data_IF_264562897061
#
_entry.id   IF_264562897061
#
_cell.length_a   1.000
_cell.length_b   1.000
_cell.length_c   1.000
_cell.angle_alpha   90.00
_cell.angle_beta   90.00
_cell.angle_gamma   90.00
#
_symmetry.space_group_name_H-M   'P 1'
#
loop_
_entity.id
_entity.type
_entity.pdbx_description
1 polymer ?
#
# COMPACT_ATOMS: atom_id res chain seq x y z
N UNK A 1 -15.91 -22.65 -2.49
CA UNK A 1 -14.82 -21.67 -3.62
C UNK A 1 -15.09 -21.27 -4.71
N UNK A 2 -14.86 -20.14 -4.94
CA UNK A 2 -15.60 -19.03 -6.28
C UNK A 2 -14.05 -18.76 -7.14
N UNK A 3 -13.19 -18.86 -6.44
CA UNK A 3 -11.72 -18.31 -7.02
C UNK A 3 -10.82 -19.62 -7.21
N UNK A 4 -10.49 -19.50 -8.21
CA UNK A 4 -9.06 -20.75 -9.08
C UNK A 4 -7.84 -19.96 -9.50
N UNK A 5 -7.18 -20.33 -9.05
CA UNK A 5 -5.65 -20.31 -9.64
C UNK A 5 -5.19 -20.96 -10.90
N UNK A 6 -5.41 -20.42 -12.29
CA UNK A 6 -5.53 -21.07 -13.67
C UNK A 6 -3.77 -21.19 -13.87
N UNK A 7 -2.91 -21.10 -13.07
CA UNK A 7 -1.41 -21.69 -13.22
C UNK A 7 -1.04 -22.58 -12.10
N UNK A 8 -0.02 -23.42 -12.58
CA UNK A 8 0.88 -24.25 -11.97
C UNK A 8 1.58 -23.31 -10.55
N UNK A 9 1.37 -23.55 -9.75
CA UNK A 9 1.91 -22.61 -7.83
C UNK A 9 2.72 -23.67 -6.91
N UNK A 10 3.99 -23.31 -6.56
CA UNK A 10 4.72 -24.11 -5.27
C UNK A 10 3.60 -24.08 -4.24
N UNK A 11 2.37 -24.55 -4.37
CA UNK A 11 1.55 -25.06 -2.96
C UNK A 11 1.10 -26.23 -3.61
N UNK A 12 0.92 -27.38 -2.41
CA UNK A 12 0.21 -28.53 -2.36
C UNK A 12 -0.94 -28.65 -2.82
N UNK A 13 -1.70 -29.41 -3.75
CA UNK A 13 -3.48 -29.37 -4.38
C UNK A 13 -4.10 -29.09 -3.01
N UNK A 14 -3.53 -30.45 -2.61
CA UNK A 14 -4.73 -30.60 -1.05
C UNK A 14 -4.96 -29.55 -0.03
N UNK A 15 -3.87 -28.49 -0.56
CA UNK A 15 -4.03 -27.53 0.94
C UNK A 15 -4.25 -25.82 0.02
N UNK A 16 -4.39 -25.76 -1.52
CA UNK A 16 -4.46 -24.40 -2.04
C UNK A 16 -5.99 -23.86 -1.63
N UNK A 17 -7.00 -25.31 -1.65
CA UNK A 17 -7.82 -24.85 -1.71
C UNK A 17 -8.63 -23.94 -0.21
N UNK A 18 -7.40 -24.75 1.07
CA UNK A 18 -7.99 -24.40 2.18
C UNK A 18 -7.53 -23.27 2.35
N UNK A 19 -6.03 -22.96 1.60
CA UNK A 19 -5.37 -21.39 2.11
C UNK A 19 -6.24 -20.52 0.88
N UNK A 20 -6.89 -20.56 -0.26
CA UNK A 20 -7.67 -19.37 -1.11
C UNK A 20 -9.03 -19.23 -0.34
N UNK A 21 -9.57 -19.95 -0.02
CA UNK A 21 -10.60 -20.38 1.29
C UNK A 21 -10.24 -18.76 2.54
N UNK A 22 -9.37 -19.50 3.22
CA UNK A 22 -9.13 -18.27 4.18
C UNK A 22 -8.49 -16.88 3.90
N UNK A 23 -7.69 -16.71 2.46
CA UNK A 23 -7.46 -15.78 2.08
C UNK A 23 -8.43 -14.48 1.31
N UNK A 24 -9.64 -15.63 0.86
CA UNK A 24 -10.82 -14.72 0.65
C UNK A 24 -11.72 -14.30 1.70
N UNK A 25 -11.52 -14.97 2.97
CA UNK A 25 -12.29 -14.32 4.00
C UNK A 25 -11.29 -13.08 4.51
N UNK A 26 -10.15 -12.64 3.94
CA UNK A 26 -9.44 -11.56 4.50
C UNK A 26 -8.65 -10.64 3.63
N UNK A 27 -9.29 -9.80 3.65
CA UNK A 27 -8.69 -8.35 2.49
C UNK A 27 -7.51 -7.79 2.44
N UNK A 28 -6.51 -7.27 3.20
CA UNK A 28 -5.03 -6.91 3.05
C UNK A 28 -3.96 -8.66 3.61
N UNK A 29 -2.59 -7.81 2.74
CA UNK A 29 -2.00 -8.98 3.08
C UNK A 29 -1.31 -9.27 4.95
N UNK A 30 -1.81 -9.90 5.29
CA UNK A 30 -0.90 -10.33 6.57
C UNK A 30 -0.39 -11.36 7.09
N UNK A 31 1.03 -11.08 7.48
CA UNK A 31 2.08 -12.33 7.76
C UNK A 31 1.73 -12.91 9.62
N UNK A 32 0.59 -13.12 9.60
CA UNK A 32 -0.55 -13.99 11.09
C UNK A 32 -0.67 -14.71 10.41
N UNK A 33 -1.61 -14.95 9.41
CA UNK A 33 -2.40 -16.26 8.83
C UNK A 33 -1.61 -17.17 7.75
N UNK A 34 -2.03 -18.01 7.50
CA UNK A 34 -1.37 -19.49 6.59
C UNK A 34 -1.76 -19.09 5.15
N UNK A 35 -2.63 -18.26 4.77
CA UNK A 35 -2.93 -17.57 3.71
C UNK A 35 -2.12 -17.08 3.14
N UNK A 36 -1.16 -16.07 3.98
CA UNK A 36 0.20 -15.43 3.88
C UNK A 36 0.81 -15.96 2.25
N UNK A 37 0.71 -17.66 2.19
CA UNK A 37 1.68 -18.33 0.96
C UNK A 37 0.90 -18.23 -0.49
N UNK A 38 -0.37 -17.89 -0.38
CA UNK A 38 -1.09 -17.20 -1.53
C UNK A 38 0.07 -15.97 -2.24
N UNK A 39 -0.24 -14.78 -0.99
CA UNK A 39 0.05 -13.30 -1.58
C UNK A 39 1.89 -13.55 -1.43
N UNK A 40 2.43 -14.67 -1.24
CA UNK A 40 3.97 -14.91 -1.93
C UNK A 40 3.96 -15.18 -2.74
N UNK A 41 3.15 -16.01 -3.30
CA UNK A 41 2.72 -16.51 -4.43
C UNK A 41 2.93 -15.53 -5.59
N UNK A 42 2.13 -14.77 -5.23
CA UNK A 42 1.48 -13.07 -6.77
C UNK A 42 2.81 -12.23 -5.89
N UNK A 43 3.37 -12.41 -5.22
CA UNK A 43 4.74 -11.78 -5.24
C UNK A 43 5.88 -12.12 -6.51
N UNK A 44 5.76 -13.54 -6.22
CA UNK A 44 6.95 -14.14 -7.12
C UNK A 44 6.67 -13.76 -8.36
N UNK A 45 5.56 -13.80 -8.67
CA UNK A 45 5.04 -13.57 -10.63
C UNK A 45 5.01 -12.35 -10.43
N UNK A 46 5.38 -11.42 -9.38
CA UNK A 46 5.85 -9.94 -10.09
C UNK A 46 4.81 -8.98 -10.86
N UNK A 47 5.36 -8.13 -11.84
CA UNK A 47 4.49 -7.78 -12.81
C UNK A 47 3.74 -8.56 -13.62
N UNK A 48 3.98 -9.80 -14.03
CA UNK A 48 3.09 -10.84 -14.70
C UNK A 48 1.89 -11.21 -14.34
N UNK A 49 1.54 -10.87 -12.25
CA UNK A 49 0.74 -11.22 -11.58
C UNK A 49 0.17 -12.95 -12.17
N UNK A 50 -0.26 -13.43 -10.78
CA UNK A 50 -0.69 -14.77 -10.17
C UNK A 50 -2.36 -15.01 -11.42
N UNK A 51 -2.22 -15.84 -12.58
CA UNK A 51 -3.59 -15.71 -13.70
C UNK A 51 -4.74 -16.56 -12.11
N UNK A 52 -5.79 -16.29 -12.19
CA UNK A 52 -6.96 -16.77 -11.90
C UNK A 52 -8.38 -16.51 -12.62
N UNK A 53 -9.29 -16.95 -12.28
CA UNK A 53 -10.70 -17.09 -12.75
C UNK A 53 -11.18 -17.96 -11.65
N UNK A 54 -12.82 -17.06 -12.15
CA UNK A 54 -13.87 -17.29 -10.48
C UNK A 54 -15.07 -17.92 -11.45
N UNK A 55 -15.79 -19.09 -10.71
CA UNK A 55 -17.14 -19.84 -10.50
C UNK A 55 -18.13 -18.06 -11.01
N UNK A 56 -18.26 -17.97 -11.66
CA UNK A 56 -19.76 -17.16 -11.78
C UNK A 56 -21.00 -17.68 -13.08
N UNK A 57 -21.90 -17.16 -12.37
CA UNK A 57 -22.63 -16.67 -11.87
C UNK A 57 -22.68 -17.78 -10.76
N UNK A 58 -22.52 -16.92 -8.71
CA UNK A 58 -22.85 -18.27 -7.86
C UNK A 58 -23.87 -17.27 -6.85
N UNK A 59 -24.68 -17.89 -6.11
CA UNK A 59 -25.84 -17.37 -5.38
C UNK A 59 -25.12 -17.02 -4.02
N UNK A 60 -24.06 -18.05 -3.73
CA UNK A 60 -23.00 -17.60 -1.83
C UNK A 60 -22.24 -16.15 -2.20
N UNK A 61 -21.47 -15.49 -3.03
CA UNK A 61 -20.79 -14.74 -3.67
C UNK A 61 -21.24 -13.69 -2.96
N UNK A 62 -20.27 -12.99 -2.35
CA UNK A 62 -20.40 -11.69 -1.58
C UNK A 62 -20.66 -10.57 -2.42
N UNK A 63 -21.70 -9.94 -1.98
CA UNK A 63 -22.42 -8.68 -2.66
C UNK A 63 -21.05 -7.63 -3.56
N UNK A 64 -20.13 -7.39 -2.65
CA UNK A 64 -19.20 -6.34 -2.95
C UNK A 64 -18.20 -7.46 -4.28
N UNK A 65 -18.28 -8.71 -4.01
CA UNK A 65 -17.40 -9.06 -5.10
C UNK A 65 -18.44 -9.46 -6.34
N UNK A 66 -19.61 -9.76 -6.46
CA UNK A 66 -20.73 -9.46 -7.61
C UNK A 66 -20.75 -8.04 -7.68
N UNK A 67 -20.96 -6.72 -7.20
CA UNK A 67 -20.27 -5.32 -7.70
C UNK A 67 -19.67 -5.20 -8.56
N UNK A 68 -18.01 -5.96 -8.07
CA UNK A 68 -16.66 -5.54 -8.71
C UNK A 68 -16.88 -6.54 -10.29
N UNK A 69 -17.48 -7.79 -9.95
CA UNK A 69 -17.91 -8.50 -11.56
C UNK A 69 -18.13 -7.61 -12.37
N UNK A 70 -19.58 -7.23 -11.80
CA UNK A 70 -20.50 -5.95 -12.55
C UNK A 70 -19.80 -4.95 -13.13
N UNK A 71 -19.23 -4.38 -13.31
CA UNK A 71 -17.83 -3.41 -13.01
C UNK A 71 -17.17 -3.87 -13.88
N UNK A 72 -16.20 -4.91 -13.98
CA UNK A 72 -15.18 -5.21 -14.87
C UNK A 72 -16.17 -5.62 -15.90
N UNK A 73 -17.30 -6.22 -15.83
CA UNK A 73 -18.08 -6.63 -17.22
C UNK A 73 -19.01 -5.34 -17.90
N UNK A 74 -19.05 -4.77 -17.16
CA UNK A 74 -19.74 -3.18 -18.12
C UNK A 74 -18.76 -1.97 -17.76
N UNK A 75 -17.43 -1.46 -17.52
CA UNK A 75 -16.42 -0.48 -17.52
C UNK A 75 -15.39 -1.20 -18.54
N UNK A 76 -14.88 -2.51 -18.32
CA UNK A 76 -13.87 -3.32 -19.17
C UNK A 76 -14.11 -4.31 -20.27
N UNK A 77 -15.33 -4.72 -20.28
CA UNK A 77 -15.69 -5.79 -20.95
C UNK A 77 -15.13 -7.25 -20.61
N UNK A 78 -14.58 -7.50 -19.40
CA UNK A 78 -13.85 -8.46 -18.86
C UNK A 78 -15.05 -9.33 -17.63
N UNK A 79 -15.54 -10.36 -18.45
CA UNK A 79 -16.59 -11.63 -17.71
C UNK A 79 -15.81 -11.91 -16.44
N UNK A 80 -16.15 -12.11 -16.08
CA UNK A 80 -15.74 -13.06 -14.31
C UNK A 80 -15.10 -14.42 -14.72
N UNK A 81 -15.72 -14.90 -15.18
CA UNK A 81 -15.01 -16.41 -15.73
C UNK A 81 -13.45 -16.54 -17.26
N UNK A 82 -13.39 -14.97 -17.46
CA UNK A 82 -12.04 -14.98 -18.06
C UNK A 82 -11.28 -15.10 -17.22
N UNK A 83 -10.14 -15.43 -17.90
CA UNK A 83 -8.89 -15.29 -16.93
C UNK A 83 -8.42 -13.98 -16.56
N UNK A 84 -7.78 -13.89 -15.19
CA UNK A 84 -7.90 -12.37 -14.82
C UNK A 84 -6.13 -12.58 -14.06
N UNK A 85 -5.68 -11.65 -14.63
CA UNK A 85 -4.16 -11.52 -13.64
C UNK A 85 -4.29 -10.78 -12.43
N UNK A 86 -3.57 -11.12 -11.21
CA UNK A 86 -3.43 -10.24 -9.91
C UNK A 86 -2.28 -10.30 -9.80
N UNK A 87 -1.73 -9.17 -9.05
CA UNK A 87 -0.25 -8.34 -8.35
C UNK A 87 -0.25 -7.20 -7.57
N UNK A 88 0.81 -7.89 -6.89
CA UNK A 88 1.29 -7.11 -5.79
C UNK A 88 1.07 -5.70 -6.22
N UNK A 89 0.23 -4.66 -5.19
CA UNK A 89 1.01 -3.51 -5.42
C UNK A 89 0.86 -2.73 -4.15
N UNK A 90 1.54 -1.98 -3.28
CA UNK A 90 1.44 -0.98 -2.46
C UNK A 90 0.05 -0.31 -1.47
N UNK A 91 -0.08 -0.51 -1.31
CA UNK A 91 -1.94 -0.37 -0.63
C UNK A 91 -1.82 1.17 0.13
N UNK A 92 -0.83 0.88 1.07
CA UNK A 92 -0.58 1.74 2.26
C UNK A 92 0.69 1.61 2.66
N UNK A 93 1.16 2.87 3.26
CA UNK A 93 2.34 2.89 4.17
C UNK A 93 2.20 2.78 5.83
N UNK A 94 3.17 1.92 6.15
CA UNK A 94 3.00 2.05 7.62
C UNK A 94 4.16 2.86 8.50
N UNK A 95 5.29 3.49 7.22
CA UNK A 95 6.06 4.22 7.77
C UNK A 95 5.82 5.88 8.00
N UNK A 96 6.39 6.83 7.70
CA UNK A 96 6.48 8.18 7.75
C UNK A 96 6.52 9.02 8.80
N UNK A 97 6.44 10.31 8.83
CA UNK A 97 6.69 11.27 9.89
C UNK A 97 6.98 10.50 11.20
N UNK A 98 7.95 11.01 12.22
CA UNK A 98 7.88 10.40 13.64
C UNK A 98 6.90 11.67 14.17
N UNK A 99 5.85 11.41 15.18
CA UNK A 99 5.63 12.60 16.09
C UNK A 99 5.25 12.05 17.73
N UNK A 100 5.06 12.80 18.00
CA UNK A 100 4.93 12.37 19.75
C UNK A 100 3.10 12.49 19.89
N UNK A 101 2.93 12.36 21.47
CA UNK A 101 1.44 12.48 21.87
C UNK A 101 0.78 13.64 21.78
N UNK A 102 1.27 14.57 21.32
CA UNK A 102 0.74 16.33 20.52
C UNK A 102 0.66 15.99 19.33
N UNK A 103 0.74 14.89 18.91
CA UNK A 103 1.26 14.96 17.14
C UNK A 103 2.57 15.82 16.30
N UNK A 104 3.34 16.30 17.30
CA UNK A 104 3.75 17.16 17.01
C UNK A 104 5.50 16.72 16.49
N UNK A 105 6.03 17.02 15.00
CA UNK A 105 7.51 16.22 14.74
C UNK A 105 8.63 16.34 14.90
N UNK A 106 8.54 17.57 16.05
CA UNK A 106 9.97 17.96 16.17
C UNK A 106 10.50 18.63 15.73
N UNK A 107 9.45 19.72 14.73
CA UNK A 107 9.91 20.45 13.96
C UNK A 107 9.09 21.59 14.54
N UNK A 108 9.78 22.68 15.23
CA UNK A 108 8.56 23.60 15.29
C UNK A 108 7.53 23.92 14.85
N UNK A 109 6.06 24.15 15.14
CA UNK A 109 5.05 24.55 14.04
C UNK A 109 4.60 23.53 13.57
N UNK A 110 5.11 22.31 12.85
CA UNK A 110 5.02 21.38 12.36
C UNK A 110 4.19 20.21 13.14
N UNK A 111 3.23 19.83 12.47
CA UNK A 111 2.44 18.37 12.89
C UNK A 111 2.11 17.92 11.74
N UNK A 112 1.91 16.50 12.13
CA UNK A 112 1.31 15.37 11.60
C UNK A 112 0.17 14.67 12.00
N UNK A 113 -0.37 13.86 11.01
CA UNK A 113 -1.40 13.32 11.32
C UNK A 113 -1.67 11.89 10.23
N UNK A 114 -2.56 10.78 10.59
CA UNK A 114 -2.72 10.02 9.48
C UNK A 114 -1.49 9.07 8.89
N UNK A 115 -1.59 8.65 7.71
CA UNK A 115 -0.91 8.08 6.67
C UNK A 115 0.35 8.81 6.74
N UNK A 116 0.56 9.89 6.80
CA UNK A 116 2.08 10.46 6.76
C UNK A 116 2.71 10.12 7.87
N UNK A 117 2.35 9.65 9.11
CA UNK A 117 2.59 9.38 10.29
C UNK A 117 3.05 8.12 9.85
N UNK A 118 4.44 8.03 10.90
CA UNK A 118 4.93 6.60 11.11
C UNK A 118 4.93 5.75 12.49
N UNK A 119 5.10 4.37 12.83
CA UNK A 119 5.66 4.43 14.12
C UNK A 119 4.26 3.71 15.32
N UNK A 120 3.27 4.30 14.19
CA UNK A 120 1.64 3.47 15.36
C UNK A 120 1.52 2.45 15.49
N UNK A 121 1.54 1.74 13.67
CA UNK A 121 1.25 0.52 13.26
C UNK A 121 1.84 -0.83 13.45
N UNK A 122 3.44 -0.58 13.23
CA UNK A 122 4.35 -1.66 12.80
C UNK A 122 3.94 -1.84 11.57
N UNK A 123 4.64 -2.99 11.32
CA UNK A 123 4.83 -3.70 9.93
C UNK A 123 3.64 -4.56 9.76
N UNK A 124 2.20 -4.79 10.01
CA UNK A 124 1.30 -5.03 9.75
C UNK A 124 0.27 -4.51 10.82
N UNK A 125 -0.78 -3.49 10.08
CA UNK A 125 -2.03 -2.52 10.57
C UNK A 125 -2.89 -3.50 10.67
N UNK A 126 -3.74 -3.43 11.57
CA UNK A 126 -5.26 -4.02 11.84
C UNK A 126 -6.10 -3.08 11.24
N UNK A 127 -7.12 -3.64 10.17
CA UNK A 127 -7.97 -3.44 9.16
C UNK A 127 -8.88 -2.18 10.16
N UNK A 128 -9.34 -0.85 9.64
CA UNK A 128 -9.67 0.04 10.27
C UNK A 128 -8.93 1.16 10.99
N UNK A 129 -7.92 1.06 11.51
CA UNK A 129 -7.15 1.91 12.11
C UNK A 129 -6.72 2.87 11.51
N UNK A 130 -6.43 2.66 9.99
CA UNK A 130 -5.81 3.96 9.51
C UNK A 130 -6.90 4.87 9.83
N UNK A 131 -8.20 4.52 10.14
CA UNK A 131 -9.14 5.76 9.82
C UNK A 131 -9.03 6.23 11.43
N UNK A 132 -8.90 5.17 12.16
CA UNK A 132 -8.83 5.58 14.06
C UNK A 132 -7.92 6.68 13.87
N UNK A 133 -7.05 6.08 13.21
CA UNK A 133 -5.41 7.14 13.08
C UNK A 133 -5.47 8.44 12.97
N UNK A 134 -5.99 8.71 11.62
CA UNK A 134 -6.53 9.94 10.97
C UNK A 134 -7.59 10.70 11.96
N UNK A 135 -8.71 10.44 12.58
CA UNK A 135 -9.67 11.03 13.35
C UNK A 135 -8.56 11.56 14.74
N UNK A 136 -8.22 10.46 15.23
CA UNK A 136 -7.70 10.89 16.56
C UNK A 136 -6.86 11.83 16.90
N UNK A 137 -5.36 11.59 15.55
CA UNK A 137 -4.19 12.54 15.60
C UNK A 137 -4.08 13.63 15.18
N UNK A 138 -5.67 13.71 13.99
CA UNK A 138 -6.06 14.94 13.36
C UNK A 138 -6.29 15.69 14.20
N UNK A 139 -7.42 15.11 15.17
CA UNK A 139 -7.72 15.88 16.18
C UNK A 139 -6.99 16.55 17.04
N UNK A 140 -5.88 15.96 17.65
CA UNK A 140 -4.98 16.23 18.16
C UNK A 140 -3.93 16.84 17.68
N UNK A 141 -3.44 16.71 16.56
CA UNK A 141 -2.86 17.47 15.63
C UNK A 141 -3.63 19.39 15.72
N UNK A 142 -4.60 18.90 15.28
CA UNK A 142 -5.63 20.45 14.92
C UNK A 142 -5.92 21.39 16.56
N UNK A 143 -5.78 20.61 17.55
CA UNK A 143 -5.72 21.39 18.64
C UNK A 143 -4.20 21.95 19.35
N UNK A 144 -3.30 20.56 19.17
CA UNK A 144 -2.01 21.51 19.66
C UNK A 144 -1.54 22.26 18.51
N UNK A 145 -1.75 22.44 17.36
CA UNK A 145 -1.14 23.44 16.35
C UNK A 145 -2.25 24.79 16.66
N UNK A 146 -2.97 24.52 17.24
CA UNK A 146 -4.06 25.80 17.77
C UNK A 146 -3.77 26.68 18.58
N UNK A 147 -3.07 25.36 19.62
CA UNK A 147 -2.68 25.79 21.11
C UNK A 147 -1.42 26.93 20.95
N UNK A 148 -0.67 26.28 19.70
CA UNK A 148 1.50 27.00 19.84
C UNK A 148 0.77 27.77 19.04
N UNK A 149 -0.29 28.42 17.67
CA UNK A 149 -0.38 29.47 17.21
C UNK A 149 -0.99 29.98 17.99
N UNK A 150 -1.90 30.22 19.30
CA UNK A 150 -1.98 31.63 19.91
C UNK A 150 -1.26 31.69 20.97
N UNK A 151 -0.37 30.83 21.48
CA UNK A 151 1.14 31.09 21.91
C UNK A 151 1.99 31.77 21.57
N UNK A 152 2.53 31.80 19.97
CA UNK A 152 3.03 32.18 19.41
C UNK A 152 3.10 34.10 19.56
N UNK A 153 4.38 34.78 19.77
CA UNK A 153 4.11 35.87 19.08
C UNK A 153 4.13 36.28 17.65
N UNK A 154 3.66 37.30 17.62
CA UNK A 154 3.01 37.85 15.63
C UNK A 154 4.64 37.96 15.04
N UNK A 155 4.55 36.68 14.09
CA UNK A 155 5.55 36.90 12.80
C UNK A 155 5.12 37.11 12.21
N UNK A 156 6.00 38.30 11.38
CA UNK A 156 5.15 38.42 9.67
C UNK A 156 5.92 37.68 8.95
N UNK A 157 4.66 36.88 8.13
CA UNK A 157 4.42 36.07 6.92
C UNK A 157 5.78 36.26 6.16
N UNK A 158 7.01 35.70 5.91
CA UNK A 158 7.70 35.75 4.59
C UNK A 158 7.14 35.09 3.61
N UNK A 159 6.40 36.00 2.86
CA UNK A 159 6.24 36.14 1.70
C UNK A 159 7.18 35.12 0.07
N UNK A 160 8.19 35.77 0.36
CA UNK A 160 9.71 35.48 -0.44
C UNK A 160 10.10 34.18 -0.08
N UNK A 161 9.38 33.34 -0.36
CA UNK A 161 10.22 31.81 -0.06
C UNK A 161 10.60 31.02 -1.74
N UNK A 162 11.70 31.84 -2.06
CA UNK A 162 11.98 31.28 -3.33
C UNK A 162 12.19 29.89 -3.24
N UNK A 163 11.09 28.91 -4.03
CA UNK A 163 11.26 27.32 -4.11
C UNK A 163 12.54 27.14 -4.56
N UNK A 164 13.31 26.38 -4.48
CA UNK A 164 14.68 26.32 -5.69
C UNK A 164 14.06 26.05 -7.08
N UNK A 165 13.93 26.24 -7.96
CA UNK A 165 13.48 25.68 -9.35
C UNK A 165 14.49 24.45 -9.74
N UNK A 166 14.40 23.60 -8.82
CA UNK A 166 15.10 22.32 -9.83
C UNK A 166 13.90 21.62 -10.63
N UNK A 167 13.56 22.24 -11.95
CA UNK A 167 13.24 21.38 -12.94
C UNK A 167 13.94 20.51 -13.19
N UNK A 168 13.62 19.38 -12.77
CA UNK A 168 13.94 17.92 -14.08
C UNK A 168 13.30 18.07 -15.20
N UNK A 169 13.68 18.11 -16.58
CA UNK A 169 12.73 17.57 -18.19
C UNK A 169 11.52 16.37 -17.78
N UNK A 170 10.58 16.64 -18.09
CA UNK A 170 9.51 15.73 -17.83
C UNK A 170 9.87 14.31 -18.27
N UNK A 171 10.53 14.09 -19.70
CA UNK A 171 11.25 13.06 -19.46
C UNK A 171 12.05 12.30 -18.70
N UNK A 172 12.75 13.25 -18.25
CA UNK A 172 14.11 12.35 -16.92
C UNK A 172 13.19 12.24 -15.69
N UNK A 173 12.32 13.20 -15.11
CA UNK A 173 11.22 12.39 -14.06
C UNK A 173 10.80 11.64 -14.48
N UNK A 174 9.88 11.22 -15.56
CA UNK A 174 9.10 10.10 -15.98
C UNK A 174 10.05 8.72 -15.98
N UNK A 175 11.59 9.09 -16.27
CA UNK A 175 12.25 7.80 -16.42
C UNK A 175 12.65 7.39 -14.68
N UNK A 176 12.99 8.71 -13.96
CA UNK A 176 13.83 8.48 -12.51
C UNK A 176 12.36 7.86 -12.01
N UNK A 177 10.85 8.11 -11.98
CA UNK A 177 9.70 7.40 -11.58
C UNK A 177 9.66 5.85 -11.80
N UNK A 178 9.85 5.58 -12.99
CA UNK A 178 9.50 4.51 -13.71
C UNK A 178 10.85 3.58 -12.59
N UNK A 179 11.93 3.97 -13.00
CA UNK A 179 13.20 3.16 -12.32
C UNK A 179 12.76 2.88 -10.66
N UNK A 180 12.57 4.48 -9.75
CA UNK A 180 12.20 4.58 -8.97
C UNK A 180 10.99 3.12 -8.46
N UNK A 181 9.77 3.57 -9.09
CA UNK A 181 8.72 1.85 -8.84
C UNK A 181 9.33 0.60 -9.06
N UNK A 182 10.05 0.42 -10.25
CA UNK A 182 10.82 -0.95 -10.58
C UNK A 182 11.80 -1.57 -9.55
N UNK A 183 12.44 -0.54 -8.46
CA UNK A 183 13.22 -0.89 -7.67
C UNK A 183 12.66 -1.24 -6.56
N UNK A 184 11.05 -0.14 -5.92
CA UNK A 184 10.52 -0.76 -4.99
C UNK A 184 10.03 -1.88 -5.17
N UNK A 185 9.12 -2.27 -6.61
CA UNK A 185 8.53 -3.26 -6.95
C UNK A 185 9.33 -4.84 -6.74
N UNK A 186 10.58 -4.55 -7.41
CA UNK A 186 11.20 -5.78 -7.25
C UNK A 186 11.93 -5.96 -5.85
N UNK A 187 12.34 -5.26 -4.79
CA UNK A 187 12.93 -5.37 -3.82
C UNK A 187 12.39 -5.02 -2.22
N UNK A 188 11.28 -4.51 -2.14
CA UNK A 188 10.79 -3.89 -1.09
C UNK A 188 9.56 -3.93 -0.86
N UNK A 189 9.02 -4.48 -1.62
CA UNK A 189 7.43 -5.45 -1.24
C UNK A 189 7.16 -6.50 -0.47
N UNK A 190 6.51 -7.89 -0.43
CA UNK A 190 5.95 -8.47 0.83
C UNK A 190 7.78 -9.47 1.66
N UNK A 191 8.06 -10.03 0.37
CA UNK A 191 9.17 -10.77 0.72
C UNK A 191 10.75 -10.39 -0.22
N UNK A 192 10.97 -9.06 1.30
CA UNK A 192 12.76 -8.86 1.59
C UNK A 192 13.59 -9.42 1.83
N UNK A 193 14.86 -9.67 1.20
CA UNK A 193 15.79 -10.10 1.66
C UNK A 193 16.72 -9.17 2.21
N UNK A 194 18.09 -9.49 2.70
CA UNK A 194 19.15 -8.76 2.93
C UNK A 194 19.92 -8.59 1.45
N UNK A 195 19.83 -9.11 0.80
CA UNK A 195 20.51 -9.16 -0.48
C UNK A 195 19.91 -8.06 -1.17
N UNK A 196 18.23 -8.57 -1.48
CA UNK A 196 17.43 -7.38 -2.39
C UNK A 196 17.47 -5.81 -1.70
N UNK A 197 17.53 -5.80 -0.24
CA UNK A 197 17.32 -4.38 0.30
C UNK A 197 18.71 -3.47 -0.23
N UNK A 198 19.65 -4.35 0.07
CA UNK A 198 21.24 -3.78 -0.25
C UNK A 198 21.12 -3.57 -2.15
N UNK A 199 20.46 -4.34 -2.69
CA UNK A 199 20.65 -3.69 -3.93
C UNK A 199 19.69 -2.63 -4.65
N UNK A 200 18.48 -2.94 -3.50
CA UNK A 200 17.95 -2.01 -3.52
C UNK A 200 18.68 -0.38 -3.56
N UNK A 201 19.25 -0.74 -1.98
CA UNK A 201 20.31 0.58 -1.91
C UNK A 201 20.60 1.28 -2.62
N UNK A 202 21.43 0.44 -3.35
CA UNK A 202 22.75 0.70 -4.62
C UNK A 202 22.06 1.34 -5.94
N UNK A 203 20.44 0.88 -6.34
CA UNK A 203 19.91 1.34 -7.41
C UNK A 203 19.55 2.50 -7.11
N UNK A 204 18.98 2.95 -5.61
CA UNK A 204 18.63 4.10 -5.43
C UNK A 204 19.16 5.30 -5.06
N UNK A 205 20.88 4.77 -5.23
CA UNK A 205 22.02 5.81 -4.67
C UNK A 205 22.53 6.22 -6.29
N UNK A 206 22.12 5.34 -7.58
CA UNK A 206 22.68 5.61 -8.66
C UNK A 206 21.43 6.54 -9.55
N UNK A 207 20.10 6.90 -8.81
CA UNK A 207 19.22 7.79 -9.17
C UNK A 207 19.32 9.41 -8.85
N UNK A 208 20.80 9.61 -7.97
CA UNK A 208 20.78 10.94 -7.44
C UNK A 208 21.58 11.61 -8.54
#
# INVERSE_FOLDING_TARGET
>A
RYVHVAQPVDIADDKLDDLLEQRSGYGPFTSRLASRAIDLVIDQTGVEGLALHYDFPREDVPEFVQTFATWLQDEHGIAPTDEMRVAMYAHASNGGIKIDKAAATGVAGLYACGEATGGMHGADRIGGLSSANGIVFGRIAGASATQAALDAPETPLKTDIALPQRGLAKADAERLARSLKHTMSSYCMINRTETGLSEALHELEGLK
#
